data_IF_097945220953
#
_entry.id   IF_097945220953
#
_cell.length_a   1.000
_cell.length_b   1.000
_cell.length_c   1.000
_cell.angle_alpha   90.00
_cell.angle_beta   90.00
_cell.angle_gamma   90.00
#
_symmetry.space_group_name_H-M   'P 1'
#
loop_
_entity.id
_entity.type
_entity.pdbx_description
1 polymer ?
#
# COMPACT_ATOMS: atom_id res chain seq x y z
N UNK A 1 -47.94 -61.79 -35.48
CA UNK A 1 -46.51 -62.55 -35.19
C UNK A 1 -45.73 -61.27 -34.74
N UNK A 2 -45.57 -60.55 -33.46
CA UNK A 2 -44.23 -61.09 -32.64
C UNK A 2 -43.21 -60.18 -33.87
N UNK A 3 -42.20 -59.87 -32.73
CA UNK A 3 -41.88 -59.67 -31.17
C UNK A 3 -41.43 -58.11 -30.42
N UNK A 4 -41.44 -57.90 -29.28
CA UNK A 4 -40.48 -57.14 -28.27
C UNK A 4 -39.36 -56.17 -28.52
N UNK A 5 -39.49 -55.41 -28.22
CA UNK A 5 -39.17 -55.27 -26.14
C UNK A 5 -38.85 -54.01 -25.73
N UNK A 6 -39.58 -53.43 -24.31
CA UNK A 6 -39.32 -52.41 -23.77
C UNK A 6 -37.67 -52.11 -23.62
N UNK A 7 -37.52 -50.64 -22.99
CA UNK A 7 -36.76 -50.38 -21.94
C UNK A 7 -35.77 -49.47 -22.04
N UNK A 8 -36.63 -48.51 -21.03
CA UNK A 8 -36.00 -47.21 -20.47
C UNK A 8 -36.73 -45.44 -21.34
N UNK A 9 -37.80 -45.73 -20.24
CA UNK A 9 -38.56 -44.26 -19.82
C UNK A 9 -37.49 -43.50 -19.68
N UNK A 10 -36.88 -42.54 -20.29
CA UNK A 10 -35.85 -41.56 -19.50
C UNK A 10 -37.15 -40.36 -19.65
N UNK A 11 -37.76 -40.02 -18.94
CA UNK A 11 -38.55 -38.64 -18.88
C UNK A 11 -37.54 -37.98 -18.58
N UNK A 12 -37.65 -37.02 -19.58
CA UNK A 12 -36.93 -35.66 -20.52
C UNK A 12 -37.66 -34.38 -19.13
N UNK A 13 -38.79 -34.79 -18.94
CA UNK A 13 -39.20 -33.38 -17.50
C UNK A 13 -38.74 -33.64 -16.23
N UNK A 14 -38.78 -34.77 -16.27
CA UNK A 14 -37.97 -34.85 -14.42
C UNK A 14 -36.42 -34.57 -14.51
N UNK A 15 -35.36 -34.79 -16.17
CA UNK A 15 -34.21 -34.09 -15.73
C UNK A 15 -33.80 -32.93 -16.00
N UNK A 16 -34.92 -31.93 -16.10
CA UNK A 16 -35.02 -30.39 -16.74
C UNK A 16 -35.36 -30.13 -15.17
N UNK A 17 -35.98 -30.81 -14.11
CA UNK A 17 -36.14 -30.31 -13.01
C UNK A 17 -35.31 -31.07 -11.50
N UNK A 18 -34.85 -31.68 -11.98
CA UNK A 18 -33.43 -32.21 -11.55
C UNK A 18 -32.05 -31.08 -11.17
N UNK A 19 -31.99 -30.82 -12.90
CA UNK A 19 -31.23 -29.83 -13.05
C UNK A 19 -31.28 -28.47 -12.50
N UNK A 20 -32.48 -28.39 -11.62
CA UNK A 20 -33.29 -27.10 -10.92
C UNK A 20 -32.90 -27.21 -9.96
N UNK A 21 -33.06 -28.41 -8.98
CA UNK A 21 -32.82 -28.18 -7.79
C UNK A 21 -31.43 -28.88 -7.17
N UNK A 22 -30.01 -29.29 -7.77
CA UNK A 22 -28.78 -29.05 -7.35
C UNK A 22 -27.97 -27.66 -7.25
N UNK A 23 -28.16 -27.21 -6.24
CA UNK A 23 -27.28 -26.19 -5.77
C UNK A 23 -27.63 -24.74 -5.82
N UNK A 24 -29.03 -24.34 -5.42
CA UNK A 24 -29.45 -23.29 -4.06
C UNK A 24 -28.39 -23.40 -3.16
N UNK A 25 -27.28 -23.60 -2.64
CA UNK A 25 -27.28 -23.52 -1.81
C UNK A 25 -27.05 -21.46 -1.54
N UNK A 26 -28.24 -21.28 -0.52
CA UNK A 26 -28.60 -19.71 -0.54
C UNK A 26 -27.10 -19.26 -0.18
N UNK A 27 -26.81 -18.28 -1.56
CA UNK A 27 -25.45 -17.46 -0.84
C UNK A 27 -25.13 -16.26 -0.02
N UNK A 28 -24.30 -16.94 0.92
CA UNK A 28 -24.03 -16.27 2.22
C UNK A 28 -24.49 -14.87 2.58
N UNK A 29 -25.04 -14.24 3.50
CA UNK A 29 -25.58 -13.09 3.30
C UNK A 29 -23.99 -12.00 3.48
N UNK A 30 -22.97 -12.40 4.02
CA UNK A 30 -22.15 -11.30 4.22
C UNK A 30 -20.83 -12.18 2.95
N UNK A 31 -19.90 -11.48 2.98
CA UNK A 31 -18.79 -11.69 2.06
C UNK A 31 -17.53 -12.88 3.34
N UNK A 32 -17.03 -13.34 2.23
CA UNK A 32 -16.05 -14.49 2.63
C UNK A 32 -14.75 -14.11 3.23
N UNK A 33 -14.62 -12.91 3.16
CA UNK A 33 -13.14 -12.53 3.17
C UNK A 33 -12.73 -12.61 4.67
N UNK A 34 -11.75 -13.21 4.77
CA UNK A 34 -10.63 -13.80 6.21
C UNK A 34 -12.01 -14.59 7.19
N UNK A 35 -13.18 -15.14 6.49
CA UNK A 35 -14.01 -15.87 7.07
C UNK A 35 -15.08 -15.48 7.44
N UNK A 36 -15.85 -14.13 6.88
CA UNK A 36 -16.61 -13.46 7.60
C UNK A 36 -16.64 -11.96 8.17
N UNK A 37 -15.81 -11.26 8.57
CA UNK A 37 -15.61 -10.30 9.15
C UNK A 37 -15.98 -8.90 8.30
N UNK A 38 -16.25 -8.92 6.98
CA UNK A 38 -16.96 -8.15 6.48
C UNK A 38 -18.30 -7.86 5.96
N UNK A 39 -18.95 -6.90 6.30
CA UNK A 39 -20.53 -6.24 6.22
C UNK A 39 -21.24 -6.38 5.18
N UNK A 40 -20.24 -6.22 4.16
CA UNK A 40 -21.04 -6.11 2.87
C UNK A 40 -20.99 -7.47 2.51
N UNK A 41 -22.58 -7.54 1.40
CA UNK A 41 -22.99 -9.04 0.65
C UNK A 41 -22.21 -8.77 -0.15
N UNK A 42 -22.37 -10.37 -0.98
CA UNK A 42 -21.91 -10.73 -1.93
C UNK A 42 -22.41 -10.40 -3.39
N UNK A 43 -21.90 -9.94 -4.15
CA UNK A 43 -22.64 -9.46 -5.49
C UNK A 43 -23.35 -11.01 -6.59
N UNK A 44 -23.38 -11.09 -7.35
CA UNK A 44 -24.95 -11.59 -8.07
C UNK A 44 -23.28 -12.16 -9.40
N UNK A 45 -22.76 -13.16 -8.52
CA UNK A 45 -22.05 -13.96 -10.23
C UNK A 45 -20.41 -13.78 -8.88
N UNK A 46 -20.28 -13.44 -7.49
CA UNK A 46 -19.45 -13.31 -6.99
C UNK A 46 -18.01 -15.01 -6.60
N UNK A 47 -17.00 -14.75 -7.17
CA UNK A 47 -16.48 -16.31 -7.05
C UNK A 47 -16.16 -16.44 -5.35
N UNK A 48 -16.38 -17.32 -4.92
CA UNK A 48 -15.91 -18.02 -3.31
C UNK A 48 -16.78 -16.37 -2.01
N UNK A 49 -17.90 -15.97 -3.18
CA UNK A 49 -18.74 -15.18 -2.05
C UNK A 49 -18.35 -14.05 -1.21
N UNK A 50 -17.60 -13.07 -1.94
CA UNK A 50 -17.10 -12.29 -1.53
C UNK A 50 -17.52 -11.11 -2.61
N UNK A 51 -17.54 -9.67 -1.57
CA UNK A 51 -18.40 -8.55 -2.09
C UNK A 51 -17.43 -7.78 -3.12
N UNK A 52 -18.20 -6.93 -3.49
CA UNK A 52 -17.52 -5.90 -4.93
C UNK A 52 -16.02 -5.60 -4.52
N UNK A 53 -15.88 -5.61 -2.91
CA UNK A 53 -14.74 -4.59 -3.03
C UNK A 53 -13.48 -5.94 -2.45
N UNK A 54 -13.79 -6.75 -2.07
CA UNK A 54 -13.07 -7.98 -1.88
C UNK A 54 -12.98 -9.02 -2.85
N UNK A 55 -13.69 -8.73 -4.27
CA UNK A 55 -13.30 -9.18 -5.60
C UNK A 55 -12.15 -9.26 -5.75
N UNK A 56 -11.31 -9.69 -6.98
CA UNK A 56 -9.77 -9.56 -7.31
C UNK A 56 -10.41 -8.90 -8.58
N UNK A 57 -9.60 -7.78 -8.86
CA UNK A 57 -9.34 -7.50 -10.30
C UNK A 57 -8.71 -8.31 -11.13
N UNK A 58 -9.32 -8.73 -12.89
CA UNK A 58 -10.21 -8.00 -13.71
C UNK A 58 -11.79 -9.39 -13.15
N UNK A 59 -11.82 -9.85 -12.53
CA UNK A 59 -12.83 -10.97 -11.94
C UNK A 59 -13.83 -9.95 -11.88
N UNK A 60 -14.26 -8.88 -11.50
CA UNK A 60 -15.28 -7.91 -11.13
C UNK A 60 -15.77 -7.25 -12.24
N UNK A 61 -16.99 -7.35 -12.45
CA UNK A 61 -17.54 -6.21 -13.64
C UNK A 61 -17.06 -4.83 -13.43
N UNK A 62 -16.95 -4.38 -14.80
CA UNK A 62 -16.64 -2.53 -14.66
C UNK A 62 -17.55 -2.02 -14.50
N UNK A 63 -18.94 -2.42 -14.90
CA UNK A 63 -19.98 -1.66 -13.90
C UNK A 63 -20.10 -1.65 -12.70
N UNK A 64 -19.49 -2.38 -12.03
CA UNK A 64 -19.81 -2.02 -10.81
C UNK A 64 -18.71 -1.58 -9.70
N UNK A 65 -17.69 -1.07 -10.57
CA UNK A 65 -16.16 -0.02 -10.34
C UNK A 65 -16.68 0.97 -9.66
N UNK A 66 -17.68 1.88 -10.16
CA UNK A 66 -18.09 3.22 -9.39
C UNK A 66 -18.59 2.94 -7.95
N UNK A 67 -19.23 1.21 -7.82
CA UNK A 67 -19.81 1.54 -6.77
C UNK A 67 -18.81 0.97 -5.70
N UNK A 68 -17.88 1.01 -5.89
CA UNK A 68 -16.34 0.42 -4.89
C UNK A 68 -16.28 2.18 -4.05
N UNK A 69 -15.81 3.01 -5.16
CA UNK A 69 -15.51 4.22 -4.56
C UNK A 69 -16.85 4.62 -4.03
N UNK A 70 -18.21 4.92 -3.93
CA UNK A 70 -19.41 5.24 -3.70
C UNK A 70 -19.42 4.50 -1.88
N UNK A 71 -19.15 2.93 -1.98
CA UNK A 71 -19.30 2.77 -1.07
C UNK A 71 -17.57 3.11 0.45
N UNK A 72 -17.04 3.18 -0.31
CA UNK A 72 -16.00 3.74 0.23
C UNK A 72 -15.93 5.31 1.16
N UNK A 73 -16.29 6.18 -0.30
CA UNK A 73 -16.96 7.49 0.25
C UNK A 73 -17.77 7.61 1.59
N UNK A 74 -18.68 6.75 1.52
CA UNK A 74 -19.96 6.28 2.32
C UNK A 74 -19.60 5.92 3.89
N UNK A 75 -18.34 5.05 3.75
CA UNK A 75 -17.83 4.48 4.82
C UNK A 75 -16.48 5.60 5.87
N UNK A 76 -16.45 5.93 5.07
CA UNK A 76 -15.21 7.78 5.51
C UNK A 76 -16.34 8.59 6.30
N UNK A 77 -17.20 8.64 5.74
CA UNK A 77 -18.29 10.05 6.43
C UNK A 77 -18.95 8.91 7.53
N UNK A 78 -18.91 7.76 7.42
CA UNK A 78 -19.48 7.15 8.89
C UNK A 78 -18.66 6.27 9.60
N UNK A 79 -17.20 7.12 9.67
CA UNK A 79 -15.94 6.65 10.11
C UNK A 79 -15.80 5.30 9.86
N UNK A 80 -16.13 4.32 9.74
CA UNK A 80 -15.69 2.87 8.93
C UNK A 80 -14.81 2.91 8.15
N UNK A 81 -13.60 3.10 8.77
CA UNK A 81 -12.32 3.29 7.72
C UNK A 81 -11.73 2.10 7.84
N UNK A 82 -12.15 0.76 7.73
CA UNK A 82 -11.31 -0.22 7.37
C UNK A 82 -11.47 -1.05 5.84
N UNK A 83 -10.73 -0.93 5.22
CA UNK A 83 -10.92 -0.79 4.13
C UNK A 83 -9.58 -2.13 3.71
N UNK A 84 -9.36 -3.08 4.75
CA UNK A 84 -8.47 -4.43 4.60
C UNK A 84 -9.28 -5.33 3.04
N UNK A 85 -7.88 -5.69 2.19
CA UNK A 85 -7.95 -6.34 1.34
C UNK A 85 -8.75 -5.70 0.10
N UNK A 86 -9.23 -4.19 0.28
CA UNK A 86 -10.09 -3.78 -1.05
C UNK A 86 -9.46 -3.94 -2.39
N UNK A 87 -9.88 -4.17 -3.08
CA UNK A 87 -9.43 -4.07 -4.61
C UNK A 87 -9.82 -2.78 -5.25
N UNK A 88 -9.47 -1.34 -5.14
CA UNK A 88 -9.79 0.00 -5.39
C UNK A 88 -9.47 0.16 -7.20
N UNK A 89 -10.62 -0.27 -8.10
CA UNK A 89 -10.54 -0.36 -9.27
C UNK A 89 -9.89 1.33 -10.05
N UNK A 90 -9.48 0.92 -11.05
CA UNK A 90 -8.69 2.54 -11.67
C UNK A 90 -9.32 3.21 -11.76
N UNK A 91 -10.71 2.94 -12.16
CA UNK A 91 -11.65 4.34 -12.56
C UNK A 91 -11.56 5.33 -11.02
N UNK A 92 -11.86 6.94 -11.55
CA UNK A 92 -11.37 7.81 -10.07
C UNK A 92 -12.76 7.88 -9.42
N UNK A 93 -11.77 8.15 -8.17
CA UNK A 93 -11.99 8.73 -6.72
C UNK A 93 -11.12 8.80 -6.24
N UNK A 94 -10.54 9.77 -5.45
CA UNK A 94 -9.44 9.69 -4.44
C UNK A 94 -9.86 10.18 -3.36
N UNK A 95 -8.81 10.01 -2.24
CA UNK A 95 -8.59 9.84 -0.81
C UNK A 95 -7.76 11.52 -0.44
N UNK A 96 -8.45 12.44 -2.03
CA UNK A 96 -7.14 13.78 -1.92
C UNK A 96 -7.92 14.60 -0.84
N UNK A 97 -7.29 15.05 -0.19
CA UNK A 97 -7.83 16.08 1.16
C UNK A 97 -9.11 15.15 1.88
N UNK A 98 -9.08 13.71 1.74
CA UNK A 98 -9.86 13.31 3.11
C UNK A 98 -9.01 13.68 4.47
N UNK A 99 -9.90 13.67 5.43
CA UNK A 99 -9.38 13.97 6.66
C UNK A 99 -9.98 12.44 7.62
N UNK A 100 -8.83 11.71 7.84
CA UNK A 100 -9.30 9.98 8.59
C UNK A 100 -8.97 10.81 10.17
N UNK A 101 -9.97 10.90 10.58
CA UNK A 101 -10.44 11.25 12.06
C UNK A 101 -10.17 9.85 13.16
N UNK A 102 -10.35 8.67 12.51
CA UNK A 102 -9.81 7.57 13.77
C UNK A 102 -8.92 6.75 12.57
N UNK A 103 -8.31 5.74 13.40
CA UNK A 103 -7.68 4.75 12.44
C UNK A 103 -8.11 4.23 10.93
N UNK A 104 -7.10 4.52 10.18
CA UNK A 104 -7.59 4.00 8.52
C UNK A 104 -6.59 2.75 8.32
N UNK A 105 -7.23 1.87 7.90
CA UNK A 105 -6.69 0.43 7.88
C UNK A 105 -7.00 -0.11 6.18
N UNK A 106 -6.03 0.10 5.48
CA UNK A 106 -5.94 -0.47 4.19
C UNK A 106 -5.10 -1.59 3.84
N UNK A 107 -4.65 -2.55 4.98
CA UNK A 107 -3.80 -3.82 5.26
C UNK A 107 -4.44 -4.71 4.07
N UNK A 108 -3.21 -5.18 3.29
CA UNK A 108 -3.27 -6.10 2.18
C UNK A 108 -4.53 -5.10 1.02
N UNK A 109 -4.40 -4.12 1.10
CA UNK A 109 -5.38 -3.43 -0.20
C UNK A 109 -4.82 -3.21 -1.26
N UNK A 110 -5.66 -3.36 -2.18
CA UNK A 110 -4.96 -3.45 -4.07
C UNK A 110 -5.28 -1.84 -4.93
N UNK A 111 -4.39 -1.08 -5.22
CA UNK A 111 -4.70 0.32 -5.80
C UNK A 111 -4.86 -0.35 -6.99
N UNK A 112 -5.55 -0.71 -8.19
CA UNK A 112 -5.24 -0.84 -9.41
C UNK A 112 -5.44 0.43 -10.76
N UNK A 113 -5.57 1.39 -9.73
CA UNK A 113 -5.24 2.99 -10.59
C UNK A 113 -4.21 4.11 -9.95
N UNK A 114 -4.66 5.03 -9.95
CA UNK A 114 -3.55 6.08 -9.04
C UNK A 114 -3.91 5.72 -7.75
N UNK A 115 -3.09 5.48 -6.67
CA UNK A 115 -3.85 5.99 -5.27
C UNK A 115 -3.29 7.46 -4.69
N UNK A 116 -4.46 8.14 -5.02
CA UNK A 116 -4.45 9.58 -4.72
C UNK A 116 -4.86 10.03 -3.12
N UNK A 117 -3.95 10.33 -2.37
CA UNK A 117 -4.31 10.80 -1.19
C UNK A 117 -3.35 12.54 -0.89
N UNK A 118 -3.34 13.09 -1.62
CA UNK A 118 -2.89 14.37 -2.02
C UNK A 118 -3.41 14.99 -0.91
N UNK A 119 -2.89 15.98 -0.17
CA UNK A 119 -3.32 16.45 0.97
C UNK A 119 -4.36 16.17 2.26
N UNK A 120 -4.45 14.66 1.61
CA UNK A 120 -5.12 14.00 3.18
C UNK A 120 -4.56 14.14 4.49
N UNK A 121 -5.39 13.84 5.38
CA UNK A 121 -4.82 14.28 7.11
C UNK A 121 -5.52 12.78 7.62
N UNK A 122 -4.42 12.21 8.54
CA UNK A 122 -4.40 10.93 8.86
C UNK A 122 -4.56 11.32 10.66
N UNK A 123 -5.57 11.88 11.72
CA UNK A 123 -5.38 12.11 12.71
C UNK A 123 -5.11 10.63 13.87
N UNK A 124 -5.58 9.42 13.23
CA UNK A 124 -5.44 8.42 13.74
C UNK A 124 -4.21 7.57 13.18
N UNK A 125 -3.89 6.37 13.24
CA UNK A 125 -3.18 5.54 12.82
C UNK A 125 -3.56 5.11 11.27
N UNK A 126 -2.54 5.02 10.75
CA UNK A 126 -2.74 4.90 9.06
C UNK A 126 -1.47 3.89 8.80
N UNK A 127 -2.62 1.99 8.59
CA UNK A 127 -1.94 1.03 8.05
C UNK A 127 -2.34 0.49 6.92
N UNK A 128 -1.36 0.42 5.99
CA UNK A 128 -1.03 0.04 4.26
C UNK A 128 0.06 -0.91 4.19
N UNK A 129 -0.15 -2.07 5.48
CA UNK A 129 0.77 -3.21 5.37
C UNK A 129 0.45 -4.39 4.26
N UNK A 130 1.49 -4.70 3.55
CA UNK A 130 1.04 -5.83 2.82
C UNK A 130 0.06 -4.98 1.16
N UNK A 131 -0.24 -4.01 1.41
CA UNK A 131 -0.83 -2.96 0.05
C UNK A 131 0.07 -3.02 -0.56
N UNK A 132 -0.64 -3.31 -2.13
CA UNK A 132 0.31 -3.12 -3.38
C UNK A 132 -0.60 -2.02 -4.45
N UNK A 133 0.53 -0.85 -4.69
CA UNK A 133 -0.09 0.13 -5.10
C UNK A 133 0.49 -0.43 -7.16
N UNK A 134 -0.29 -0.94 -7.83
CA UNK A 134 -0.13 -1.16 -9.32
C UNK A 134 0.14 0.04 -10.10
N UNK A 135 -0.03 1.13 -9.86
CA UNK A 135 0.36 2.47 -10.48
C UNK A 135 0.88 3.51 -9.79
N UNK A 136 1.01 4.47 -9.85
CA UNK A 136 1.39 5.58 -9.23
C UNK A 136 0.77 5.40 -7.45
N UNK A 137 1.15 6.28 -6.46
CA UNK A 137 1.19 5.51 -5.17
C UNK A 137 1.51 7.44 -4.65
N UNK A 138 0.30 8.57 -4.80
CA UNK A 138 0.30 9.79 -4.45
C UNK A 138 0.23 10.12 -3.08
N UNK A 139 1.21 10.29 -2.19
CA UNK A 139 1.10 10.91 -0.60
C UNK A 139 2.07 11.76 -0.54
N UNK A 140 1.97 13.12 -1.47
CA UNK A 140 2.06 14.25 -1.35
C UNK A 140 1.28 15.44 -0.56
N UNK A 141 1.91 16.22 0.12
CA UNK A 141 1.48 16.83 1.31
C UNK A 141 0.50 16.06 2.15
N UNK A 142 0.94 14.92 2.39
CA UNK A 142 -0.01 14.40 3.20
C UNK A 142 0.53 14.83 4.95
N UNK A 143 -0.37 15.25 5.74
CA UNK A 143 -0.26 15.07 7.23
C UNK A 143 -0.69 13.79 8.36
N UNK A 144 0.30 12.84 8.81
CA UNK A 144 0.20 11.49 9.49
C UNK A 144 0.32 12.00 10.59
N UNK A 145 -0.67 12.28 11.71
CA UNK A 145 -0.25 12.64 13.48
C UNK A 145 -0.46 11.86 13.88
N UNK A 146 -0.37 10.31 13.67
CA UNK A 146 -0.46 9.18 14.39
C UNK A 146 0.28 8.21 13.83
N UNK A 147 0.52 6.98 14.18
CA UNK A 147 1.74 5.89 13.73
C UNK A 147 1.43 5.64 12.61
N UNK A 148 2.37 5.29 11.44
CA UNK A 148 2.13 4.87 9.74
C UNK A 148 2.69 3.70 9.79
N UNK A 149 1.71 2.70 9.03
CA UNK A 149 2.82 1.20 8.62
C UNK A 149 2.32 1.22 7.34
N UNK A 150 3.98 1.24 6.35
CA UNK A 150 3.79 0.41 4.72
C UNK A 150 4.63 -1.16 4.89
N UNK A 151 4.53 -1.51 6.13
CA UNK A 151 5.68 -2.76 6.15
C UNK A 151 5.12 -3.68 5.49
N UNK A 152 6.12 -3.93 4.33
CA UNK A 152 5.98 -5.22 3.13
C UNK A 152 4.68 -4.89 2.29
N UNK A 153 4.74 -3.49 1.92
CA UNK A 153 3.91 -2.73 1.17
C UNK A 153 4.93 -2.98 -0.48
N UNK A 154 3.66 -3.02 -1.48
CA UNK A 154 4.13 -3.04 -3.12
C UNK A 154 4.69 -1.96 -3.52
N UNK A 155 5.05 -0.81 -4.17
CA UNK A 155 5.01 0.11 -5.34
C UNK A 155 5.21 -0.13 -6.53
N UNK A 156 4.49 -0.52 -7.29
CA UNK A 156 4.93 -1.15 -8.63
C UNK A 156 5.05 0.09 -9.57
N UNK A 157 3.96 1.20 -8.98
CA UNK A 157 4.47 2.66 -10.02
C UNK A 157 5.24 3.70 -9.04
N UNK A 158 5.28 4.86 -9.77
CA UNK A 158 6.13 5.90 -8.50
C UNK A 158 5.41 6.26 -7.06
N UNK A 159 6.16 6.19 -6.19
CA UNK A 159 5.76 6.63 -4.65
C UNK A 159 6.29 8.07 -4.46
N UNK A 160 5.17 8.63 -3.78
CA UNK A 160 5.73 10.15 -4.17
C UNK A 160 4.80 10.44 -2.61
N UNK A 161 6.03 10.42 -1.16
CA UNK A 161 5.57 10.94 -0.48
C UNK A 161 6.53 12.54 -0.31
N UNK A 162 6.41 12.91 -1.17
CA UNK A 162 7.49 14.50 -1.19
C UNK A 162 6.40 15.52 -0.03
N UNK A 163 7.07 16.53 0.48
CA UNK A 163 6.59 17.58 1.75
C UNK A 163 5.69 16.67 2.79
N UNK A 164 5.69 15.28 2.70
CA UNK A 164 4.28 14.71 3.54
C UNK A 164 5.13 15.38 5.02
N UNK A 165 4.20 14.94 6.34
CA UNK A 165 4.76 15.34 7.82
C UNK A 165 4.53 13.92 8.18
N UNK A 166 5.31 13.16 8.76
CA UNK A 166 5.08 12.34 9.65
C UNK A 166 5.35 12.79 11.26
N UNK A 167 4.20 12.94 11.99
CA UNK A 167 4.59 13.48 13.25
C UNK A 167 4.74 12.39 14.57
N UNK A 168 4.46 11.01 13.99
CA UNK A 168 4.94 10.46 14.92
C UNK A 168 5.85 9.06 13.77
N UNK A 169 5.91 8.09 14.56
CA UNK A 169 6.58 6.94 13.60
C UNK A 169 6.11 6.33 12.67
N UNK A 170 6.92 6.09 11.91
CA UNK A 170 6.26 5.51 10.51
C UNK A 170 7.70 4.18 9.83
N UNK A 171 7.04 3.34 9.81
CA UNK A 171 7.73 2.11 9.16
C UNK A 171 7.14 2.00 7.54
N UNK A 172 8.66 1.70 6.58
CA UNK A 172 8.45 1.10 5.69
C UNK A 172 9.09 -0.44 5.45
N UNK A 173 9.22 -0.93 7.01
CA UNK A 173 10.18 -2.13 6.78
C UNK A 173 10.11 -3.05 5.52
N UNK A 174 10.82 -3.38 4.77
CA UNK A 174 10.31 -4.69 3.87
C UNK A 174 9.60 -3.73 2.73
N UNK A 175 9.93 -2.91 2.56
CA UNK A 175 8.79 -2.12 1.42
C UNK A 175 9.55 -2.04 -0.09
N UNK A 176 9.00 -2.88 -0.95
CA UNK A 176 9.63 -2.81 -1.99
C UNK A 176 8.93 -1.67 -3.31
N UNK A 177 10.26 -0.83 -3.38
CA UNK A 177 9.48 0.27 -4.16
C UNK A 177 10.79 -0.08 -6.00
N UNK A 178 9.60 -0.45 -6.50
CA UNK A 178 9.91 -0.81 -7.87
C UNK A 178 10.35 0.01 -9.39
N UNK A 179 9.90 1.58 -8.71
CA UNK A 179 9.99 2.96 -9.39
C UNK A 179 10.72 3.69 -8.50
N UNK A 180 10.63 5.08 -9.04
CA UNK A 180 11.20 5.96 -7.63
C UNK A 180 10.20 6.03 -6.32
N UNK A 181 11.13 6.39 -5.79
CA UNK A 181 10.36 6.68 -4.44
C UNK A 181 10.77 7.78 -4.09
N UNK A 182 10.52 8.76 -3.99
CA UNK A 182 11.17 10.01 -3.90
C UNK A 182 10.00 11.02 -2.56
N UNK A 183 11.02 11.23 -1.28
CA UNK A 183 10.87 11.60 -0.05
C UNK A 183 11.27 13.12 -0.24
N UNK A 184 11.44 13.79 -1.29
CA UNK A 184 11.79 14.80 -1.62
C UNK A 184 11.49 16.07 -0.39
N UNK A 185 11.77 16.88 0.36
CA UNK A 185 11.02 17.97 1.19
C UNK A 185 10.39 16.93 2.66
N UNK A 186 9.94 15.95 2.62
CA UNK A 186 9.49 15.48 3.93
C UNK A 186 10.17 15.41 5.05
N UNK A 187 9.30 15.90 6.09
CA UNK A 187 9.51 16.13 7.36
C UNK A 187 8.77 15.02 8.31
N UNK A 188 9.96 14.30 8.99
CA UNK A 188 10.14 12.59 9.63
C UNK A 188 10.19 13.29 11.66
N UNK A 189 9.17 13.93 12.19
CA UNK A 189 9.28 13.97 13.52
C UNK A 189 9.50 13.07 14.73
N UNK A 190 8.59 11.84 14.49
CA UNK A 190 8.87 10.37 14.67
C UNK A 190 10.29 9.67 14.40
N UNK A 191 10.43 8.80 14.34
CA UNK A 191 11.38 7.48 13.76
C UNK A 191 11.00 7.09 12.43
N UNK A 192 11.70 6.90 11.29
CA UNK A 192 11.46 6.43 9.92
C UNK A 192 12.20 5.78 9.93
N UNK A 193 11.71 3.88 9.81
CA UNK A 193 12.29 2.68 9.80
C UNK A 193 12.11 2.47 7.93
N UNK A 194 13.09 2.32 7.61
CA UNK A 194 13.60 1.59 6.43
C UNK A 194 14.12 -0.22 6.30
N UNK A 195 14.01 -0.13 7.61
CA UNK A 195 14.73 -1.67 7.74
C UNK A 195 14.34 -2.91 6.16
N UNK A 196 15.51 -3.28 5.66
CA UNK A 196 15.06 -4.04 4.61
C UNK A 196 14.34 -3.67 3.56
N UNK A 197 14.27 -2.92 3.14
CA UNK A 197 13.16 -2.00 2.69
C UNK A 197 14.40 -1.98 0.97
N UNK A 198 13.55 -2.11 -0.51
CA UNK A 198 14.13 -2.77 -1.60
C UNK A 198 13.78 -1.53 -2.47
N UNK A 199 14.84 -0.58 -2.93
CA UNK A 199 14.39 0.38 -3.74
C UNK A 199 15.31 0.17 -5.71
N UNK A 200 14.33 -0.14 -6.02
CA UNK A 200 14.75 -0.42 -7.12
C UNK A 200 14.88 0.67 -8.56
N UNK A 201 14.40 1.72 -8.17
CA UNK A 201 14.46 2.90 -9.10
C UNK A 201 15.20 3.80 -7.84
N UNK A 202 15.14 5.08 -8.83
CA UNK A 202 16.02 6.06 -7.33
C UNK A 202 15.18 6.33 -5.97
N UNK A 203 15.86 6.10 -4.98
CA UNK A 203 15.69 6.88 -4.02
C UNK A 203 15.99 8.59 -3.40
N UNK A 204 14.84 9.54 -3.09
CA UNK A 204 15.47 11.01 -3.43
C UNK A 204 14.76 11.58 -1.31
N UNK A 205 15.59 11.88 -1.02
CA UNK A 205 15.13 12.26 0.09
C UNK A 205 15.76 13.73 0.18
N UNK A 206 15.84 14.86 -1.11
CA UNK A 206 16.54 15.77 -1.15
C UNK A 206 15.75 17.04 -0.15
N UNK A 207 16.30 17.65 0.51
CA UNK A 207 15.90 18.68 1.41
C UNK A 207 14.92 18.12 2.77
N UNK A 208 14.59 16.66 3.12
CA UNK A 208 13.81 16.22 4.18
C UNK A 208 14.64 16.52 5.17
N UNK A 209 13.91 15.99 6.20
CA UNK A 209 14.18 16.39 7.67
C UNK A 209 13.96 15.18 8.43
N UNK A 210 14.67 14.81 9.48
CA UNK A 210 14.65 13.53 9.86
C UNK A 210 14.97 14.24 11.98
N UNK A 211 14.21 14.11 12.17
CA UNK A 211 14.42 14.81 13.96
C UNK A 211 14.80 13.82 14.72
N UNK A 212 13.90 12.37 14.47
CA UNK A 212 14.44 10.94 15.29
C UNK A 212 15.29 10.41 14.47
N UNK A 213 15.31 9.40 14.94
CA UNK A 213 16.37 8.13 14.00
C UNK A 213 15.92 7.96 12.48
N UNK A 214 16.40 7.45 11.25
CA UNK A 214 16.49 7.40 10.36
C UNK A 214 17.08 5.81 10.13
N UNK A 215 16.29 4.75 10.25
CA UNK A 215 17.13 3.33 10.03
C UNK A 215 17.17 3.10 8.44
N UNK A 216 17.95 2.76 7.93
CA UNK A 216 18.40 1.78 6.46
C UNK A 216 18.77 0.92 6.74
N UNK A 217 19.23 -0.13 8.13
CA UNK A 217 19.70 -1.42 7.77
C UNK A 217 19.11 -2.33 7.31
N UNK A 218 19.87 -3.06 6.22
CA UNK A 218 19.62 -4.05 5.67
C UNK A 218 19.24 -3.53 4.17
N UNK A 219 18.64 -2.42 4.16
CA UNK A 219 18.29 -1.64 2.78
C UNK A 219 18.99 -1.78 1.36
N UNK A 220 18.15 -2.25 0.79
CA UNK A 220 19.12 -2.32 -1.18
C UNK A 220 18.50 -1.05 -1.40
N UNK A 221 19.38 -0.34 -1.96
CA UNK A 221 19.68 1.08 -3.23
C UNK A 221 19.86 0.29 -4.59
N UNK A 222 19.40 0.27 -5.28
CA UNK A 222 19.52 -1.13 -6.72
C UNK A 222 20.11 0.19 -7.38
N UNK A 223 19.45 1.61 -7.66
CA UNK A 223 19.71 2.79 -8.14
C UNK A 223 20.08 3.75 -7.39
N UNK A 224 20.25 4.67 -7.76
CA UNK A 224 20.79 6.23 -7.16
C UNK A 224 20.15 6.48 -5.67
N UNK A 225 20.75 6.85 -4.59
CA UNK A 225 20.56 7.29 -3.29
C UNK A 225 20.87 9.10 -3.79
N UNK A 226 19.35 9.55 -2.73
CA UNK A 226 20.15 11.23 -2.78
C UNK A 226 19.76 12.06 -1.44
N UNK A 227 20.40 12.89 -0.81
CA UNK A 227 20.18 12.66 0.75
C UNK A 227 20.54 14.14 0.36
N UNK A 228 20.80 15.03 -0.83
CA UNK A 228 21.46 16.45 -1.05
C UNK A 228 20.54 17.18 -0.18
N UNK A 229 20.81 18.13 0.91
CA UNK A 229 20.55 18.76 1.67
C UNK A 229 19.52 19.10 2.55
N UNK A 230 19.45 17.08 2.89
CA UNK A 230 19.01 16.19 4.01
C UNK A 230 19.39 16.83 5.07
N UNK A 231 18.34 16.85 6.10
CA UNK A 231 18.71 17.33 7.97
C UNK A 231 18.51 15.99 8.89
N UNK A 232 19.38 15.35 9.31
CA UNK A 232 19.54 13.97 10.11
C UNK A 232 20.29 15.11 11.58
N UNK A 233 18.84 15.62 12.79
CA UNK A 233 18.99 15.49 13.49
C UNK A 233 20.00 14.75 14.83
N UNK A 234 18.95 13.77 14.69
CA UNK A 234 19.99 12.57 15.62
C UNK A 234 21.06 11.60 14.84
N UNK A 235 20.30 10.55 14.54
CA UNK A 235 21.28 9.79 13.65
C UNK A 235 20.40 8.81 12.66
N UNK A 236 21.35 8.36 11.51
CA UNK A 236 20.75 7.41 10.44
C UNK A 236 21.43 6.08 10.24
N UNK A 237 21.22 5.26 10.52
CA UNK A 237 21.89 4.01 10.17
C UNK A 237 21.94 3.30 9.16
N UNK A 238 22.80 2.69 8.33
CA UNK A 238 22.32 1.91 7.30
C UNK A 238 23.36 0.31 7.40
N UNK A 239 23.66 0.30 8.67
CA UNK A 239 24.37 -1.14 8.66
C UNK A 239 23.70 -2.26 7.47
N UNK A 240 24.57 -3.19 7.53
CA UNK A 240 24.15 -4.19 6.21
C UNK A 240 23.97 -3.29 4.92
N UNK A 241 23.16 -2.01 4.75
CA UNK A 241 22.40 -1.43 3.39
C UNK A 241 23.60 -1.78 1.97
N UNK A 242 23.11 -2.06 1.32
CA UNK A 242 23.52 -2.18 -0.06
C UNK A 242 23.49 -1.12 -1.40
N UNK A 243 24.20 -0.55 -2.23
CA UNK A 243 24.86 0.68 -2.83
C UNK A 243 24.93 0.04 -3.86
N UNK A 244 24.30 0.25 -5.36
CA UNK A 244 24.27 -0.36 -6.45
C UNK A 244 24.49 1.23 -7.57
N UNK A 245 23.90 2.52 -7.12
CA UNK A 245 23.93 3.12 -7.62
C UNK A 245 24.67 4.10 -7.18
N UNK A 246 24.76 5.63 -7.73
CA UNK A 246 25.42 6.50 -6.88
C UNK A 246 24.57 7.11 -5.42
N UNK A 247 25.79 7.74 -4.69
CA UNK A 247 25.12 8.49 -3.68
C UNK A 247 25.67 9.83 -3.32
N UNK A 248 24.44 10.47 -3.48
CA UNK A 248 24.76 12.36 -3.56
C UNK A 248 24.20 12.68 -2.20
N UNK A 249 24.95 13.43 -1.03
CA UNK A 249 24.86 13.97 0.19
C UNK A 249 25.39 15.45 -0.06
N UNK A 250 25.28 16.14 -1.55
CA UNK A 250 25.92 17.35 -1.34
C UNK A 250 24.99 18.09 -0.10
N UNK A 251 25.81 18.64 0.58
CA UNK A 251 24.83 20.34 1.66
C UNK A 251 24.00 19.46 2.61
N UNK A 252 23.95 18.28 3.18
CA UNK A 252 23.65 17.69 4.62
C UNK A 252 23.80 17.99 5.94
N UNK A 253 22.91 17.98 6.43
CA UNK A 253 23.12 18.73 7.27
C UNK A 253 22.93 17.53 8.75
N UNK A 254 23.94 17.31 9.60
CA UNK A 254 24.09 16.54 10.78
C UNK A 254 24.11 17.07 11.62
N UNK A 255 23.00 17.43 12.63
CA UNK A 255 22.76 18.20 13.63
C UNK A 255 24.05 17.59 14.54
N UNK A 256 23.95 16.07 15.03
CA UNK A 256 24.95 15.84 16.37
C UNK A 256 26.13 16.03 15.11
N UNK A 257 26.46 16.30 14.25
CA UNK A 257 27.69 15.90 13.59
C UNK A 257 27.90 14.41 12.61
N UNK A 258 29.19 14.44 12.54
CA UNK A 258 29.76 13.06 11.72
C UNK A 258 28.68 11.41 12.23
N UNK A 259 28.91 11.75 13.31
CA UNK A 259 28.54 10.37 14.13
C UNK A 259 27.12 10.07 14.03
N UNK A 260 26.36 11.02 13.51
CA UNK A 260 24.87 11.47 13.19
C UNK A 260 24.76 10.04 11.76
N UNK A 261 25.99 9.46 10.91
CA UNK A 261 25.80 8.70 9.97
C UNK A 261 26.75 7.46 10.34
N UNK A 262 25.64 6.48 10.42
CA UNK A 262 26.50 5.03 11.11
C UNK A 262 26.11 3.97 9.82
N UNK A 263 27.02 2.65 9.69
CA UNK A 263 26.84 2.00 8.64
C UNK A 263 27.32 2.41 7.30
N UNK A 264 27.52 3.33 7.13
CA UNK A 264 28.25 3.81 5.10
C UNK A 264 29.73 2.78 5.22
N UNK A 265 29.61 2.32 3.83
CA UNK A 265 30.83 2.24 3.39
C UNK A 265 31.90 3.20 3.21
N UNK A 266 33.60 2.72 3.63
CA UNK A 266 34.54 3.75 4.03
C UNK A 266 34.47 4.35 2.54
N UNK A 267 34.02 4.37 1.57
CA UNK A 267 34.36 5.26 0.31
C UNK A 267 33.50 6.73 0.60
N UNK A 268 32.05 6.02 0.83
CA UNK A 268 30.74 6.94 1.19
C UNK A 268 31.18 7.99 2.46
N UNK A 269 31.89 7.35 3.66
CA UNK A 269 31.85 8.10 4.75
C UNK A 269 33.49 9.22 3.93
N UNK A 270 34.53 9.04 3.37
CA UNK A 270 35.55 9.66 2.75
C UNK A 270 34.66 11.10 1.83
N UNK A 271 33.90 10.83 1.10
CA UNK A 271 33.46 12.03 0.35
C UNK A 271 32.40 12.92 0.95
N UNK A 272 32.10 12.30 2.07
CA UNK A 272 31.86 13.09 3.57
C UNK A 272 32.61 14.03 3.86
N UNK A 273 34.08 13.82 4.18
CA UNK A 273 35.17 14.74 4.41
C UNK A 273 35.45 15.92 3.81
N UNK A 274 35.49 15.20 2.38
CA UNK A 274 35.95 16.39 1.40
C UNK A 274 34.94 17.21 1.09
N UNK A 275 33.36 17.37 1.52
CA UNK A 275 32.99 18.55 1.05
C UNK A 275 32.77 19.40 2.12
N UNK A 276 33.48 19.73 3.38
CA UNK A 276 34.27 20.21 4.06
C UNK A 276 34.75 21.53 4.33
#
# INVERSE_FOLDING_TARGET
MQLEAERHGIDFEAAVCKRQQETETAMPRTCAYKGGGCTLEPWAGSPEALCIAHTPLPSLPRDLWTSIWRIAAGRIKSGETDFSGWNFPPDEEAFAGVRFASAAVFTGANFHGRARFLNAVFEGEARFDGTVFFSEAMFRHVEFQAETSFVRSIFRGDAEFGASIFDADVSFEQADFRKIAHFGGAAFHGSACFKNAVFRGPATYEGSSFLRDATFDGAGFKSDLTLVRARIHRCATFESASFFGKVSMEGIDLGMGRQALLGLPAELRRALDCQG
#
